data_IF_186646527382
#
_entry.id   IF_186646527382
#
_cell.length_a   1.000
_cell.length_b   1.000
_cell.length_c   1.000
_cell.angle_alpha   90.00
_cell.angle_beta   90.00
_cell.angle_gamma   90.00
#
_symmetry.space_group_name_H-M   'P 1'
#
loop_
_entity.id
_entity.type
_entity.pdbx_description
1 polymer ?
#
# COMPACT_ATOMS: atom_id res chain seq x y z
N UNK A 1 6.05 1.70 33.01
CA UNK A 1 5.28 0.59 33.83
C UNK A 1 5.06 -0.83 32.85
N UNK A 2 5.53 -1.71 32.37
CA UNK A 2 5.02 -2.86 31.49
C UNK A 2 4.39 -2.50 30.07
N UNK A 3 4.44 -2.42 28.85
CA UNK A 3 3.90 -3.09 28.20
C UNK A 3 5.11 -4.21 27.30
N UNK A 4 5.17 -5.25 28.13
CA UNK A 4 6.04 -6.73 27.49
C UNK A 4 5.26 -7.35 26.58
N UNK A 5 5.39 -7.15 25.28
CA UNK A 5 5.06 -8.28 24.37
C UNK A 5 6.19 -9.85 24.29
N UNK A 6 4.91 -10.48 24.97
CA UNK A 6 5.86 -11.86 25.65
C UNK A 6 5.19 -12.37 24.18
N UNK A 7 5.88 -12.69 22.99
CA UNK A 7 5.94 -13.98 22.21
C UNK A 7 7.16 -14.56 21.74
N UNK A 8 7.72 -15.48 22.47
CA UNK A 8 8.70 -16.57 22.30
C UNK A 8 7.22 -17.97 22.07
N UNK A 9 7.35 -17.84 20.66
CA UNK A 9 6.91 -19.07 20.41
C UNK A 9 7.32 -19.55 19.06
N UNK A 10 7.62 -21.02 18.79
CA UNK A 10 8.63 -20.88 17.40
C UNK A 10 7.76 -20.78 16.31
N UNK A 11 8.28 -20.54 14.92
CA UNK A 11 7.84 -20.19 13.87
C UNK A 11 7.25 -21.57 13.17
N UNK A 12 5.50 -21.91 13.50
CA UNK A 12 4.93 -23.11 12.76
C UNK A 12 4.02 -22.40 11.90
N UNK A 13 4.02 -22.01 10.89
CA UNK A 13 3.37 -21.30 10.01
C UNK A 13 2.16 -22.83 9.70
N UNK A 14 1.36 -22.28 9.83
CA UNK A 14 -0.36 -22.80 9.23
C UNK A 14 -1.55 -21.57 9.63
N UNK A 15 -1.08 -20.93 9.27
CA UNK A 15 -2.50 -20.11 9.11
C UNK A 15 -1.70 -18.60 9.04
N UNK A 16 -2.25 -18.39 7.77
CA UNK A 16 -2.27 -16.98 6.66
C UNK A 16 -2.57 -15.69 7.48
N UNK A 17 -3.73 -15.34 8.51
CA UNK A 17 -3.84 -14.73 8.96
C UNK A 17 -3.11 -14.67 10.43
N UNK A 18 -2.33 -13.37 10.48
CA UNK A 18 -1.16 -12.83 11.69
C UNK A 18 -2.45 -12.01 12.80
N UNK A 19 -2.42 -12.23 14.19
CA UNK A 19 -2.91 -11.34 14.96
C UNK A 19 -2.78 -9.73 14.88
N UNK A 20 -3.19 -8.80 15.27
CA UNK A 20 -3.37 -7.86 15.17
C UNK A 20 -1.79 -7.25 16.18
N UNK A 21 -1.42 -7.94 17.15
CA UNK A 21 -0.23 -7.76 17.76
C UNK A 21 1.03 -8.58 16.92
N UNK A 22 0.53 -9.38 16.10
CA UNK A 22 2.03 -9.62 15.48
C UNK A 22 2.22 -9.36 13.92
N UNK A 23 1.25 -8.39 13.44
CA UNK A 23 1.16 -7.66 12.49
C UNK A 23 2.02 -6.21 12.37
N UNK A 24 1.21 -5.46 13.97
CA UNK A 24 1.83 -4.14 14.55
C UNK A 24 3.67 -4.29 14.87
N UNK A 25 4.36 -5.62 15.05
CA UNK A 25 5.32 -6.37 15.10
C UNK A 25 6.60 -5.76 13.79
N UNK A 26 5.76 -6.37 12.89
CA UNK A 26 6.44 -6.84 11.28
C UNK A 26 6.14 -5.36 11.02
N UNK A 27 5.10 -4.83 10.59
CA UNK A 27 4.80 -3.49 10.74
C UNK A 27 6.19 -2.38 10.80
N UNK A 28 6.33 -2.21 12.27
CA UNK A 28 7.27 -1.65 12.97
C UNK A 28 8.20 -2.05 12.43
N UNK A 29 8.99 -3.08 12.32
CA UNK A 29 10.46 -3.29 11.96
C UNK A 29 10.57 -3.21 10.20
N UNK A 30 9.04 -3.21 9.29
CA UNK A 30 9.86 -2.83 7.71
C UNK A 30 9.79 -1.53 7.89
N UNK A 31 8.71 -0.51 8.79
CA UNK A 31 8.42 0.84 9.25
C UNK A 31 10.15 1.57 9.46
N UNK A 32 10.90 0.51 10.14
CA UNK A 32 12.53 1.02 10.70
C UNK A 32 13.53 0.96 9.27
N UNK A 33 13.36 -0.51 8.83
CA UNK A 33 14.13 -0.14 7.74
C UNK A 33 13.61 1.08 6.14
N UNK A 34 12.52 1.08 6.27
CA UNK A 34 12.09 1.88 5.78
C UNK A 34 12.47 3.54 5.56
N UNK A 35 12.22 3.84 7.18
CA UNK A 35 13.06 5.05 7.31
C UNK A 35 14.22 5.32 7.71
N UNK A 36 15.29 4.39 7.18
CA UNK A 36 16.55 4.55 7.24
C UNK A 36 17.58 4.60 5.27
N UNK A 37 16.22 4.56 4.42
CA UNK A 37 16.02 4.64 3.38
C UNK A 37 16.51 6.08 2.78
N UNK A 38 17.68 6.69 1.98
CA UNK A 38 17.88 7.37 1.35
C UNK A 38 16.34 8.68 0.85
N UNK A 39 16.02 9.71 0.91
CA UNK A 39 14.88 10.51 0.69
C UNK A 39 14.85 10.64 -0.83
N UNK A 40 15.82 10.78 -1.56
CA UNK A 40 16.11 10.59 -2.92
C UNK A 40 15.74 9.29 -3.70
N UNK A 41 16.01 7.68 -3.08
CA UNK A 41 15.50 6.95 -3.75
C UNK A 41 14.15 6.56 -3.33
N UNK A 42 13.47 6.95 -2.46
CA UNK A 42 12.54 7.15 -1.73
C UNK A 42 11.44 7.69 -2.76
N UNK A 43 11.57 9.01 -3.30
CA UNK A 43 10.85 9.84 -4.56
C UNK A 43 11.05 9.65 -5.30
N UNK A 44 11.96 8.70 -6.23
CA UNK A 44 11.85 8.23 -7.66
C UNK A 44 11.34 7.16 -7.62
N UNK A 45 11.39 5.94 -6.64
CA UNK A 45 10.41 4.93 -6.52
C UNK A 45 8.91 5.40 -6.05
N UNK A 46 8.95 6.35 -5.47
CA UNK A 46 6.97 6.55 -5.28
C UNK A 46 7.14 7.42 -6.38
N UNK A 47 7.45 8.46 -7.34
CA UNK A 47 7.06 8.69 -8.37
C UNK A 47 6.90 7.57 -9.13
N UNK A 48 7.34 6.78 -9.35
CA UNK A 48 7.30 6.16 -10.78
C UNK A 48 6.18 4.97 -10.28
N UNK A 49 6.24 4.25 -9.11
CA UNK A 49 4.65 4.41 -8.75
C UNK A 49 3.79 4.87 -9.37
N UNK A 50 3.32 5.79 -8.61
CA UNK A 50 2.55 7.19 -8.85
C UNK A 50 2.11 7.33 -10.50
N UNK A 51 3.57 7.25 -11.12
CA UNK A 51 3.05 7.72 -12.95
C UNK A 51 2.48 6.26 -13.30
N UNK A 52 2.81 4.87 -13.09
CA UNK A 52 1.61 3.84 -13.27
C UNK A 52 0.29 3.91 -13.09
N UNK A 53 0.24 4.39 -11.40
CA UNK A 53 -1.75 4.50 -10.95
C UNK A 53 -2.41 5.89 -12.07
N UNK A 54 -1.14 6.87 -12.53
CA UNK A 54 -2.59 7.65 -12.98
C UNK A 54 -2.27 7.60 -14.16
N UNK A 55 -1.55 6.81 -15.15
CA UNK A 55 -1.91 6.35 -16.59
C UNK A 55 -2.75 5.35 -16.63
N UNK A 56 -2.83 4.44 -15.48
CA UNK A 56 -4.12 3.40 -15.37
C UNK A 56 -5.52 4.33 -15.77
N UNK A 57 -5.17 5.12 -14.24
CA UNK A 57 -6.61 6.07 -14.08
C UNK A 57 -6.67 6.78 -15.52
N UNK A 58 -6.09 8.01 -16.12
CA UNK A 58 -6.53 8.17 -17.32
C UNK A 58 -6.62 7.40 -18.81
N UNK A 59 -5.98 6.15 -18.33
CA UNK A 59 -6.71 5.58 -19.41
C UNK A 59 -8.69 5.16 -19.32
N UNK A 60 -8.67 5.12 -18.11
CA UNK A 60 -10.44 5.18 -17.62
C UNK A 60 -11.10 6.40 -17.68
N UNK A 61 -10.32 6.86 -17.57
CA UNK A 61 -11.14 8.55 -17.81
C UNK A 61 -11.31 9.29 -19.47
N UNK A 62 -10.45 8.35 -20.15
CA UNK A 62 -11.00 8.83 -21.42
C UNK A 62 -12.05 7.93 -22.20
N UNK A 63 -12.08 6.74 -21.44
CA UNK A 63 -13.34 5.90 -21.92
C UNK A 63 -14.38 6.58 -21.18
N UNK A 64 -14.47 7.17 -20.07
CA UNK A 64 -15.62 7.76 -19.18
C UNK A 64 -16.53 9.25 -20.41
N UNK A 65 -15.04 9.80 -21.50
CA UNK A 65 -15.49 10.73 -22.14
C UNK A 65 -16.31 10.24 -23.35
N UNK A 66 -16.26 8.89 -23.70
CA UNK A 66 -17.03 8.27 -24.73
C UNK A 66 -18.25 8.51 -24.83
N UNK A 67 -18.60 9.44 -25.37
CA UNK A 67 -20.45 9.41 -25.68
C UNK A 67 -21.72 8.03 -25.62
N UNK A 68 -20.80 7.30 -26.40
CA UNK A 68 -22.00 5.82 -26.63
C UNK A 68 -21.93 5.18 -25.13
N UNK A 69 -21.09 5.57 -24.52
CA UNK A 69 -20.86 5.03 -23.28
C UNK A 69 -21.97 5.41 -21.84
N UNK A 70 -22.36 6.86 -21.99
CA UNK A 70 -22.94 7.79 -21.39
C UNK A 70 -24.51 7.32 -21.44
N UNK A 71 -24.73 7.05 -22.74
CA UNK A 71 -26.12 7.06 -22.94
C UNK A 71 -27.05 5.64 -22.86
N UNK A 72 -25.92 4.59 -23.33
CA UNK A 72 -26.44 3.04 -22.72
C UNK A 72 -26.36 2.49 -21.68
N UNK A 73 -25.30 3.17 -20.72
CA UNK A 73 -25.33 2.29 -19.07
C UNK A 73 -24.04 2.88 -18.57
N UNK A 74 -24.43 4.30 -17.58
CA UNK A 74 -23.45 4.94 -16.84
C UNK A 74 -22.68 4.19 -15.58
N UNK A 75 -23.29 2.71 -15.50
CA UNK A 75 -23.18 2.25 -14.06
C UNK A 75 -21.69 1.54 -14.16
N UNK A 76 -22.11 1.15 -15.68
CA UNK A 76 -21.07 -0.11 -16.24
C UNK A 76 -19.50 0.79 -16.29
N UNK A 77 -19.24 1.92 -17.27
CA UNK A 77 -17.58 2.44 -16.60
C UNK A 77 -17.32 2.99 -15.34
N UNK A 78 -18.49 2.46 -14.76
CA UNK A 78 -17.64 2.97 -12.72
C UNK A 78 -17.22 1.96 -12.43
N UNK A 79 -18.40 0.55 -13.02
CA UNK A 79 -17.55 -0.46 -12.40
C UNK A 79 -16.07 -0.81 -12.28
N UNK A 80 -16.14 -0.41 -14.20
CA UNK A 80 -14.67 -0.98 -14.73
C UNK A 80 -13.20 0.09 -14.15
N UNK A 81 -14.15 1.16 -14.07
CA UNK A 81 -13.16 2.48 -12.62
C UNK A 81 -12.58 1.73 -11.68
N UNK A 82 -13.76 1.27 -10.86
CA UNK A 82 -13.94 0.57 -9.66
C UNK A 82 -12.69 -0.71 -9.29
N UNK A 83 -12.63 -1.65 -10.69
CA UNK A 83 -12.06 -2.66 -10.83
C UNK A 83 -10.74 -2.56 -11.61
N UNK A 84 -10.21 -1.28 -12.25
CA UNK A 84 -9.03 -1.04 -12.49
C UNK A 84 -7.92 -0.46 -11.59
N UNK A 85 -8.78 0.54 -10.39
CA UNK A 85 -7.57 1.26 -9.25
C UNK A 85 -7.23 -0.08 -8.48
N UNK A 86 -8.18 -0.96 -7.95
CA UNK A 86 -7.26 -2.20 -6.82
C UNK A 86 -6.47 -3.18 -8.03
N UNK A 87 -6.80 -3.13 -9.54
CA UNK A 87 -5.58 -3.79 -10.25
C UNK A 87 -4.14 -3.14 -10.15
N UNK A 88 -4.28 -1.35 -10.43
CA UNK A 88 -3.33 -0.77 -10.51
C UNK A 88 -2.15 -0.84 -8.85
N UNK A 89 -3.25 -1.28 -7.56
CA UNK A 89 -2.38 -0.89 -6.69
C UNK A 89 -1.28 -2.47 -6.49
N UNK A 90 -2.21 -3.47 -7.18
CA UNK A 90 -1.65 -4.58 -7.10
C UNK A 90 -0.34 -4.83 -7.90
N UNK A 91 -0.36 -3.65 -8.84
CA UNK A 91 0.33 -4.14 -10.03
C UNK A 91 2.20 -3.46 -9.46
N UNK A 92 1.97 -2.02 -8.20
CA UNK A 92 2.83 -1.18 -7.66
C UNK A 92 3.10 -2.36 -6.40
N UNK A 93 2.58 -2.85 -5.92
CA UNK A 93 2.97 -3.93 -4.90
C UNK A 93 3.75 -4.97 -5.94
N UNK A 94 3.50 -5.78 -6.55
CA UNK A 94 4.28 -6.68 -7.32
C UNK A 94 5.82 -6.30 -8.19
N UNK A 95 5.51 -4.62 -8.43
CA UNK A 95 6.62 -4.26 -8.67
C UNK A 95 7.70 -3.70 -7.37
N UNK A 96 7.37 -3.72 -6.20
CA UNK A 96 8.23 -3.37 -5.11
C UNK A 96 8.56 -1.96 -4.81
N UNK A 97 7.35 -1.34 -5.43
CA UNK A 97 7.89 0.40 -5.51
C UNK A 97 6.70 0.42 -4.40
N UNK A 98 7.65 1.92 -3.37
CA UNK A 98 7.03 2.78 -2.39
C UNK A 98 6.32 3.28 -2.54
N UNK A 99 5.06 2.82 -2.82
CA UNK A 99 3.67 3.91 -2.53
C UNK A 99 3.99 4.79 -1.49
N UNK A 100 3.04 6.08 -1.51
CA UNK A 100 3.24 7.19 -0.51
C UNK A 100 2.61 6.73 0.77
N UNK A 101 1.39 6.15 0.23
CA UNK A 101 -0.24 5.64 0.88
C UNK A 101 0.76 4.03 2.26
N UNK A 102 1.63 3.42 1.78
CA UNK A 102 2.19 2.44 2.13
C UNK A 102 2.74 3.18 3.33
N UNK A 103 3.55 3.57 2.53
CA UNK A 103 4.58 4.40 3.81
C UNK A 103 4.32 5.28 4.69
N UNK A 104 3.37 6.20 4.56
CA UNK A 104 2.93 6.84 5.72
C UNK A 104 2.38 5.68 6.66
N UNK A 105 1.76 4.77 6.63
CA UNK A 105 1.26 3.73 7.15
C UNK A 105 2.29 3.22 8.58
N UNK A 106 3.21 2.64 7.87
CA UNK A 106 4.30 2.01 8.31
C UNK A 106 5.65 3.23 9.01
N UNK A 107 5.69 4.12 8.49
CA UNK A 107 6.66 5.23 9.08
C UNK A 107 6.62 5.76 10.55
N UNK A 108 4.80 5.93 10.72
CA UNK A 108 5.05 6.53 12.25
C UNK A 108 4.94 5.61 13.63
N UNK A 109 4.91 4.31 12.70
CA UNK A 109 4.08 2.88 13.81
C UNK A 109 5.97 2.79 13.65
N UNK A 110 6.96 2.76 13.16
CA UNK A 110 7.97 2.75 13.65
C UNK A 110 8.23 4.07 14.32
N UNK A 111 8.04 5.31 14.47
CA UNK A 111 8.34 6.66 15.40
C UNK A 111 7.77 6.06 16.91
N UNK A 112 6.67 5.59 16.53
CA UNK A 112 5.70 5.48 17.84
C UNK A 112 6.56 4.34 18.68
N UNK A 113 6.81 2.99 18.01
CA UNK A 113 7.74 2.06 18.81
C UNK A 113 8.68 2.81 19.24
N UNK A 114 9.62 3.59 18.41
CA UNK A 114 10.77 4.19 18.75
C UNK A 114 11.17 4.90 19.82
N UNK A 115 9.72 5.96 20.20
CA UNK A 115 10.16 6.22 21.59
C UNK A 115 9.24 6.00 22.50
N UNK A 116 9.24 5.11 22.41
CA UNK A 116 8.31 4.08 23.75
C UNK A 116 9.63 2.87 23.98
N UNK A 117 11.06 3.20 23.75
CA UNK A 117 11.89 2.58 24.02
C UNK A 117 13.17 3.24 24.41
#
# INVERSE_FOLDING_TARGET
MSMAYPYNQPLEVVHNAYTAQQTTEIASRMGAAKARMRVDKILTSSFMAGAILAFACAAVSIVNVAPWYQENAPGVIKLFAALIFPFGLVAIILTGADLATGSFMVRPLCRHISLYC
#
